data_IF_503897357276
#
_entry.id   IF_503897357276
#
_cell.length_a   1.000
_cell.length_b   1.000
_cell.length_c   1.000
_cell.angle_alpha   90.00
_cell.angle_beta   90.00
_cell.angle_gamma   90.00
#
_symmetry.space_group_name_H-M   'P 1'
#
loop_
_entity.id
_entity.type
_entity.pdbx_description
1 polymer ?
#
# COMPACT_ATOMS: atom_id res chain seq x y z
N UNK A 1 -54.60 -60.64 2.18
CA UNK A 1 -54.16 -59.39 3.04
C UNK A 1 -53.68 -58.44 2.82
N UNK A 2 -53.46 -57.37 2.30
CA UNK A 2 -53.18 -55.85 2.48
C UNK A 2 -51.52 -55.81 1.70
N UNK A 3 -50.67 -55.10 1.05
CA UNK A 3 -49.89 -54.37 0.21
C UNK A 3 -49.75 -53.12 0.53
N UNK A 4 -48.14 -52.97 1.04
CA UNK A 4 -47.68 -51.95 1.49
C UNK A 4 -46.77 -51.23 0.30
N UNK A 5 -46.96 -50.17 -0.54
CA UNK A 5 -46.21 -49.55 -0.81
C UNK A 5 -44.76 -48.88 -0.59
N UNK A 6 -43.67 -48.86 -0.85
CA UNK A 6 -43.42 -47.45 -1.44
C UNK A 6 -41.51 -47.28 -1.28
N UNK A 7 -40.78 -46.71 -1.76
CA UNK A 7 -40.94 -46.01 -3.15
C UNK A 7 -39.69 -45.69 -3.82
N UNK A 8 -39.32 -45.15 -5.25
CA UNK A 8 -38.33 -45.45 -5.88
C UNK A 8 -38.12 -43.59 -5.50
N UNK A 9 -36.77 -43.78 -5.45
CA UNK A 9 -36.48 -42.28 -5.86
C UNK A 9 -34.65 -42.17 -6.47
N UNK A 10 -34.93 -41.83 -7.68
CA UNK A 10 -33.76 -41.78 -8.31
C UNK A 10 -34.04 -40.22 -8.84
N UNK A 11 -33.25 -39.46 -8.42
CA UNK A 11 -32.61 -38.02 -8.45
C UNK A 11 -32.26 -38.08 -10.00
N UNK A 12 -33.64 -37.45 -10.88
CA UNK A 12 -33.12 -37.14 -12.27
C UNK A 12 -32.45 -35.40 -12.04
N UNK A 13 -31.35 -35.89 -11.90
CA UNK A 13 -30.42 -34.28 -12.02
C UNK A 13 -30.50 -34.28 -13.46
N UNK A 14 -31.86 -33.43 -13.78
CA UNK A 14 -32.15 -32.30 -15.16
C UNK A 14 -31.49 -31.45 -14.86
N UNK A 15 -30.15 -32.10 -15.66
CA UNK A 15 -29.05 -30.93 -15.90
C UNK A 15 -30.12 -30.06 -17.60
N UNK A 16 -29.95 -28.73 -17.28
CA UNK A 16 -30.61 -28.09 -18.12
C UNK A 16 -29.07 -27.47 -18.97
N UNK A 17 -29.58 -28.34 -20.14
CA UNK A 17 -28.08 -27.72 -21.36
C UNK A 17 -29.31 -26.87 -22.31
N UNK A 18 -27.81 -25.65 -21.71
CA UNK A 18 -28.09 -24.49 -22.77
C UNK A 18 -27.69 -24.93 -24.35
N UNK A 19 -28.67 -24.32 -25.03
CA UNK A 19 -28.05 -25.32 -26.38
C UNK A 19 -26.91 -24.16 -27.23
N UNK A 20 -26.25 -23.40 -26.64
CA UNK A 20 -25.41 -22.62 -27.19
C UNK A 20 -23.89 -22.41 -26.79
N UNK A 21 -23.49 -23.40 -28.01
CA UNK A 21 -21.62 -23.35 -28.16
C UNK A 21 -21.42 -24.79 -26.93
N UNK A 22 -21.07 -25.69 -27.43
CA UNK A 22 -20.77 -27.00 -26.71
C UNK A 22 -19.07 -26.88 -26.80
N UNK A 23 -18.51 -25.68 -25.93
CA UNK A 23 -17.54 -25.74 -25.51
C UNK A 23 -17.32 -26.15 -23.25
N UNK A 24 -16.23 -26.99 -23.41
CA UNK A 24 -16.18 -27.27 -22.01
C UNK A 24 -16.64 -25.50 -20.51
N UNK A 25 -17.05 -25.64 -20.28
CA UNK A 25 -16.90 -25.29 -19.42
C UNK A 25 -15.73 -25.26 -18.42
N UNK A 26 -14.66 -24.07 -18.65
CA UNK A 26 -13.66 -24.33 -17.64
C UNK A 26 -13.66 -23.23 -17.08
N UNK A 27 -13.92 -23.75 -15.65
CA UNK A 27 -14.20 -23.28 -14.36
C UNK A 27 -12.97 -21.91 -14.35
N UNK A 28 -13.76 -20.72 -13.39
CA UNK A 28 -12.91 -19.85 -12.56
C UNK A 28 -11.48 -20.38 -12.83
N UNK A 29 -10.66 -19.60 -13.68
CA UNK A 29 -9.56 -20.02 -13.97
C UNK A 29 -8.57 -19.49 -13.17
N UNK A 30 -8.08 -20.23 -12.24
CA UNK A 30 -7.31 -19.42 -10.69
C UNK A 30 -6.24 -18.81 -10.91
N UNK A 31 -6.14 -17.49 -10.30
CA UNK A 31 -4.65 -16.59 -10.49
C UNK A 31 -3.84 -16.92 -10.57
N UNK A 32 -2.79 -16.42 -11.62
CA UNK A 32 -1.54 -16.93 -11.17
C UNK A 32 -1.14 -16.45 -9.85
N UNK A 33 -0.22 -17.79 -9.56
CA UNK A 33 0.77 -18.01 -8.50
C UNK A 33 1.21 -16.37 -8.16
N UNK A 34 1.10 -15.72 -7.50
CA UNK A 34 1.59 -14.70 -6.53
C UNK A 34 3.05 -14.84 -6.14
N UNK A 35 3.88 -14.68 -7.23
CA UNK A 35 5.37 -15.26 -6.81
C UNK A 35 5.90 -14.07 -5.39
N UNK A 36 5.38 -14.22 -4.28
CA UNK A 36 5.78 -13.72 -2.99
C UNK A 36 7.15 -13.47 -3.41
N UNK A 37 8.13 -11.68 -2.77
CA UNK A 37 9.57 -11.42 -2.81
C UNK A 37 9.91 -12.04 -1.44
N UNK A 38 10.36 -13.36 -1.85
CA UNK A 38 10.68 -13.91 -0.94
C UNK A 38 12.09 -13.71 -0.21
N UNK A 39 12.98 -12.70 -1.27
CA UNK A 39 14.49 -12.49 -1.16
C UNK A 39 14.72 -11.01 -1.08
N UNK A 40 14.24 -9.61 0.06
CA UNK A 40 15.07 -8.68 -0.40
C UNK A 40 16.33 -8.36 0.08
N UNK A 41 17.07 -7.13 -0.22
CA UNK A 41 18.24 -6.72 0.23
C UNK A 41 18.27 -6.60 1.76
N UNK A 42 19.04 -6.73 2.19
CA UNK A 42 19.81 -6.26 3.38
C UNK A 42 19.03 -5.20 4.37
N UNK A 43 18.64 -5.04 5.09
CA UNK A 43 17.69 -3.98 5.36
C UNK A 43 16.67 -3.40 4.71
N UNK A 44 16.10 -4.02 3.64
CA UNK A 44 14.91 -3.85 3.46
C UNK A 44 13.71 -5.05 3.33
N UNK A 45 12.65 -5.02 3.71
CA UNK A 45 11.52 -5.25 4.34
C UNK A 45 10.50 -6.22 3.36
N UNK A 46 10.69 -7.07 3.10
CA UNK A 46 9.29 -7.50 1.94
C UNK A 46 8.23 -7.20 2.45
N UNK A 47 7.20 -6.61 1.39
CA UNK A 47 5.73 -7.11 1.17
C UNK A 47 5.13 -7.72 0.23
N UNK A 48 4.09 -8.70 -0.31
CA UNK A 48 3.74 -9.11 -1.40
C UNK A 48 5.06 -9.44 -2.49
N UNK A 49 4.75 -8.30 -3.84
CA UNK A 49 5.84 -8.15 -4.72
C UNK A 49 7.06 -7.10 -4.17
N UNK A 50 6.65 -6.21 -3.12
CA UNK A 50 7.88 -5.44 -3.21
C UNK A 50 8.81 -4.76 -2.04
N UNK A 51 9.84 -4.64 -2.29
CA UNK A 51 11.10 -4.77 -0.49
C UNK A 51 10.85 -2.70 -0.20
N UNK A 52 10.50 -2.67 1.19
CA UNK A 52 10.48 -1.39 1.36
C UNK A 52 11.17 -1.41 2.33
N UNK A 53 12.37 0.33 2.24
CA UNK A 53 13.10 0.43 3.54
C UNK A 53 12.58 2.00 3.75
N UNK A 54 13.19 1.59 5.17
CA UNK A 54 12.34 3.10 6.13
C UNK A 54 13.34 3.75 6.44
N UNK A 55 13.63 5.23 5.80
CA UNK A 55 14.55 6.41 5.84
C UNK A 55 14.40 6.91 7.37
N UNK A 56 15.16 6.91 8.27
CA UNK A 56 15.04 7.47 10.25
C UNK A 56 15.02 8.59 9.73
N UNK A 57 16.35 9.45 8.86
CA UNK A 57 16.41 10.92 9.11
C UNK A 57 15.13 11.95 8.70
N UNK A 58 15.52 13.11 9.29
CA UNK A 58 14.36 14.20 9.12
C UNK A 58 14.67 14.76 7.56
N UNK A 59 14.52 15.15 6.78
CA UNK A 59 14.59 15.49 5.51
C UNK A 59 13.31 15.68 4.64
N UNK A 60 14.01 16.80 3.56
CA UNK A 60 12.71 17.61 2.57
C UNK A 60 12.65 16.61 1.78
N UNK A 61 11.21 16.55 1.03
CA UNK A 61 10.39 15.40 -0.30
C UNK A 61 11.70 15.89 -0.86
N UNK A 62 11.89 16.48 -1.27
CA UNK A 62 13.16 16.20 -2.70
C UNK A 62 14.59 15.45 -2.10
N UNK A 63 14.94 15.87 -0.70
CA UNK A 63 16.01 14.70 -0.01
C UNK A 63 15.48 13.54 -0.17
N UNK A 64 14.60 13.27 0.63
CA UNK A 64 13.83 11.77 0.35
C UNK A 64 13.92 11.43 -0.76
N UNK A 65 13.29 11.99 -1.69
CA UNK A 65 13.37 11.13 -3.62
C UNK A 65 14.61 11.08 -3.73
N UNK A 66 15.72 11.85 -3.22
CA UNK A 66 17.18 11.54 -4.05
C UNK A 66 17.82 10.32 -3.38
N UNK A 67 17.62 10.23 -1.76
CA UNK A 67 18.02 8.69 -1.09
C UNK A 67 17.68 7.98 -1.45
N UNK A 68 16.30 7.76 -2.01
CA UNK A 68 15.56 6.43 -2.80
C UNK A 68 15.89 6.23 -4.12
N UNK A 69 16.20 7.15 -4.61
CA UNK A 69 17.31 7.58 -6.01
C UNK A 69 18.61 6.69 -6.23
N UNK A 70 19.33 7.02 -5.12
CA UNK A 70 20.57 6.41 -4.94
C UNK A 70 20.75 4.73 -4.26
N UNK A 71 19.62 4.59 -3.85
CA UNK A 71 19.12 3.01 -3.99
C UNK A 71 18.55 2.25 -4.69
N UNK A 72 18.71 2.71 -5.89
CA UNK A 72 17.85 2.08 -7.59
C UNK A 72 16.07 2.01 -6.94
N UNK A 73 15.46 2.86 -6.28
CA UNK A 73 14.50 2.44 -5.72
C UNK A 73 13.49 4.07 -6.03
N UNK A 74 12.35 3.92 -5.60
CA UNK A 74 11.59 5.04 -5.33
C UNK A 74 10.92 5.36 -4.44
N UNK A 75 10.50 6.60 -3.86
CA UNK A 75 9.53 6.72 -2.96
C UNK A 75 8.41 5.76 -2.95
N UNK A 76 7.95 5.73 -2.07
CA UNK A 76 6.49 4.39 -1.86
C UNK A 76 5.13 4.67 -2.77
N UNK A 77 4.52 4.06 -3.73
CA UNK A 77 3.90 3.87 -3.80
C UNK A 77 2.93 3.07 -3.21
N UNK A 78 1.45 3.66 -2.66
CA UNK A 78 0.92 3.06 -1.86
C UNK A 78 -0.95 2.63 -2.58
N UNK A 79 -0.88 1.47 -3.22
CA UNK A 79 -1.67 1.47 -4.05
C UNK A 79 -3.02 0.42 -3.57
N UNK A 80 -2.64 -0.14 -2.68
CA UNK A 80 -3.74 -1.16 -1.76
C UNK A 80 -4.11 -0.94 -0.28
N UNK A 81 -4.96 -1.20 0.15
CA UNK A 81 -4.98 -0.95 1.45
C UNK A 81 -4.56 -2.01 2.38
N UNK A 82 -4.23 -3.29 1.83
CA UNK A 82 -3.09 -4.34 2.50
C UNK A 82 -1.84 -3.75 2.38
N UNK A 83 -0.95 -3.01 1.32
CA UNK A 83 -0.14 -2.28 1.49
C UNK A 83 -0.06 -1.17 2.53
N UNK A 84 -0.96 -0.28 2.51
CA UNK A 84 -0.88 1.10 3.89
C UNK A 84 -0.72 0.20 5.14
N UNK A 85 -1.89 -1.01 5.40
CA UNK A 85 -1.72 -1.98 6.81
C UNK A 85 -0.60 -2.06 6.97
N UNK A 86 0.23 -2.22 6.22
CA UNK A 86 1.85 -3.24 6.15
C UNK A 86 2.93 -2.05 6.75
N UNK A 87 2.63 -1.04 5.79
CA UNK A 87 3.62 -0.10 5.89
C UNK A 87 3.12 0.86 7.59
N UNK A 88 1.77 1.19 7.83
CA UNK A 88 1.95 1.59 8.90
C UNK A 88 1.63 0.62 10.20
N UNK A 89 1.97 -0.51 10.28
CA UNK A 89 2.52 -1.23 11.35
C UNK A 89 3.96 -1.66 11.51
N UNK A 90 4.86 -1.36 10.11
CA UNK A 90 6.15 -0.97 10.19
C UNK A 90 6.66 0.35 11.11
N UNK A 91 5.91 1.67 10.63
CA UNK A 91 6.11 2.64 11.16
C UNK A 91 6.11 2.75 12.67
N UNK A 92 4.80 1.78 13.46
CA UNK A 92 4.54 1.69 14.04
C UNK A 92 5.34 0.64 15.26
N UNK A 93 6.00 0.11 14.68
CA UNK A 93 7.55 -1.05 15.54
C UNK A 93 8.53 -0.06 15.47
N UNK A 94 8.97 0.66 14.37
CA UNK A 94 10.02 1.18 14.04
C UNK A 94 10.03 2.78 15.33
N UNK A 95 8.93 2.99 15.67
CA UNK A 95 8.18 3.91 16.53
C UNK A 95 8.45 3.51 17.93
N UNK A 96 7.93 2.14 18.43
CA UNK A 96 7.86 1.50 19.31
C UNK A 96 9.42 1.37 19.95
N UNK A 97 10.46 0.80 18.63
CA UNK A 97 11.87 0.82 19.12
C UNK A 97 12.58 1.77 19.31
N UNK A 98 12.26 2.55 18.62
CA UNK A 98 13.42 4.01 18.45
C UNK A 98 12.72 5.18 19.72
N UNK A 99 11.56 5.16 20.14
CA UNK A 99 11.52 6.29 21.00
C UNK A 99 10.72 5.96 22.53
N UNK A 100 11.38 6.56 23.50
CA UNK A 100 11.89 6.47 24.84
C UNK A 100 9.83 6.71 25.36
N UNK A 101 9.32 5.80 26.13
CA UNK A 101 7.92 5.42 26.25
C UNK A 101 7.30 7.02 26.77
N UNK A 102 8.07 7.71 27.53
CA UNK A 102 7.77 8.75 27.90
C UNK A 102 7.19 9.95 26.96
N UNK A 103 8.14 9.51 25.69
CA UNK A 103 8.34 11.07 24.50
C UNK A 103 7.17 10.04 23.32
N UNK A 104 6.16 9.29 23.96
CA UNK A 104 5.25 8.41 22.91
C UNK A 104 4.11 9.05 22.61
N UNK A 105 4.05 10.29 22.57
CA UNK A 105 2.57 10.66 22.04
C UNK A 105 3.36 11.73 20.92
N UNK A 106 2.26 11.47 20.15
CA UNK A 106 2.54 12.70 19.07
C UNK A 106 1.97 12.23 17.23
N UNK A 107 2.18 12.54 16.61
CA UNK A 107 1.87 12.57 15.23
C UNK A 107 3.68 12.15 14.91
N UNK A 108 3.70 10.97 13.43
CA UNK A 108 5.04 10.96 12.27
C UNK A 108 4.24 10.75 11.34
N UNK A 109 5.00 11.82 10.68
CA UNK A 109 4.85 11.79 9.12
C UNK A 109 6.07 11.17 8.31
N UNK A 110 5.87 10.72 7.18
CA UNK A 110 6.45 9.97 6.31
C UNK A 110 6.09 10.01 5.20
N UNK A 111 7.14 10.98 4.56
CA UNK A 111 7.55 11.02 2.60
C UNK A 111 6.75 9.87 1.77
N UNK A 112 6.25 9.90 1.22
CA UNK A 112 5.79 9.10 0.12
C UNK A 112 5.79 9.49 -1.28
N UNK A 113 5.72 8.98 -2.50
CA UNK A 113 5.99 9.26 -3.86
C UNK A 113 4.69 10.22 -3.89
N UNK A 114 4.04 10.41 -3.45
CA UNK A 114 2.22 10.78 -4.05
C UNK A 114 2.73 12.37 -3.77
N UNK A 115 2.48 12.80 -5.24
CA UNK A 115 2.72 14.47 -5.76
C UNK A 115 1.07 14.77 -6.36
N UNK A 116 0.84 15.87 -6.31
CA UNK A 116 -0.37 16.54 -7.30
C UNK A 116 -0.06 16.57 -8.64
N UNK A 117 -1.15 16.52 -9.07
CA UNK A 117 -0.92 16.24 -10.81
C UNK A 117 -2.33 16.84 -11.05
N UNK A 118 -2.49 18.17 -11.76
CA UNK A 118 -3.82 18.53 -11.98
C UNK A 118 -4.64 18.93 -10.80
N UNK A 119 -5.82 18.34 -10.87
CA UNK A 119 -6.87 18.22 -9.85
C UNK A 119 -7.10 16.97 -8.92
N UNK A 120 -5.67 16.04 -9.09
CA UNK A 120 -5.70 15.12 -8.61
C UNK A 120 -4.37 14.78 -7.89
N UNK A 121 -4.10 13.09 -7.89
CA UNK A 121 -2.40 12.94 -7.17
C UNK A 121 -2.42 11.90 -7.82
N UNK A 122 -0.83 11.50 -8.27
CA UNK A 122 -0.11 10.37 -8.78
C UNK A 122 1.07 10.52 -7.84
N UNK A 123 1.56 9.00 -8.12
CA UNK A 123 2.66 8.19 -7.40
C UNK A 123 4.10 8.50 -8.23
N UNK A 124 4.82 9.02 -8.42
CA UNK A 124 5.73 9.65 -8.96
C UNK A 124 6.98 8.64 -8.84
N UNK A 125 7.35 7.60 -9.85
CA UNK A 125 8.65 7.14 -9.64
C UNK A 125 9.88 8.05 -9.47
N UNK A 126 10.89 7.87 -8.28
CA UNK A 126 11.85 8.94 -8.40
C UNK A 126 12.96 8.90 -9.34
N UNK A 127 13.14 7.57 -9.82
CA UNK A 127 14.11 6.98 -10.58
C UNK A 127 13.69 7.84 -12.57
N UNK A 128 12.67 7.75 -12.97
CA UNK A 128 11.88 7.94 -14.10
C UNK A 128 11.18 9.35 -14.38
N UNK A 129 10.73 9.64 -13.36
CA UNK A 129 9.55 10.73 -13.11
C UNK A 129 8.94 10.61 -13.65
N UNK A 130 8.43 9.00 -13.98
CA UNK A 130 6.73 9.11 -13.99
C UNK A 130 6.19 8.59 -13.25
N UNK A 131 4.28 9.21 -13.58
CA UNK A 131 3.71 9.70 -12.84
C UNK A 131 2.37 8.52 -12.84
N UNK A 132 1.84 7.34 -12.03
CA UNK A 132 0.94 7.26 -12.02
C UNK A 132 -0.51 7.52 -11.32
N UNK A 133 -1.49 7.57 -11.97
CA UNK A 133 -2.54 8.13 -10.80
C UNK A 133 -3.49 6.84 -9.61
N UNK A 134 -3.25 8.27 -8.49
CA UNK A 134 -3.63 7.15 -7.39
C UNK A 134 -5.40 6.88 -7.25
N UNK A 135 -5.05 5.81 -7.25
CA UNK A 135 -6.33 4.61 -7.37
C UNK A 135 -7.18 3.95 -6.14
N UNK A 136 -6.30 4.41 -5.43
CA UNK A 136 -6.59 4.39 -3.52
C UNK A 136 -6.47 4.91 -2.98
N UNK A 137 -6.83 5.63 -1.98
CA UNK A 137 -6.77 6.30 -1.05
C UNK A 137 -7.43 6.28 0.96
N UNK A 138 -6.57 6.39 1.33
CA UNK A 138 -6.51 6.32 3.06
C UNK A 138 -6.19 7.53 3.72
N UNK A 139 -7.36 8.35 3.21
CA UNK A 139 -7.24 10.15 4.47
C UNK A 139 -7.43 10.19 5.58
N UNK A 140 -6.16 10.15 6.61
CA UNK A 140 -6.42 10.74 7.61
C UNK A 140 -7.59 11.84 8.04
N UNK A 141 -8.58 11.67 8.56
CA UNK A 141 -9.62 12.83 8.71
C UNK A 141 -9.10 14.20 9.69
N UNK A 142 -8.99 15.00 8.74
CA UNK A 142 -10.20 15.39 7.65
C UNK A 142 -9.57 15.55 6.52
N UNK A 143 -8.18 15.23 6.21
CA UNK A 143 -7.64 15.01 5.02
C UNK A 143 -8.22 14.72 3.84
N UNK A 144 -7.60 15.48 2.17
CA UNK A 144 -7.30 16.05 2.50
C UNK A 144 -7.89 17.57 2.35
N UNK A 145 -7.39 18.33 3.23
CA UNK A 145 -8.27 19.52 3.85
C UNK A 145 -7.66 21.03 3.11
N UNK A 146 -6.35 20.59 2.62
CA UNK A 146 -6.12 21.97 1.96
C UNK A 146 -5.03 23.14 2.96
N UNK A 147 -4.83 22.71 3.63
CA UNK A 147 -4.94 23.75 5.24
C UNK A 147 -4.11 24.52 4.38
N UNK A 148 -2.99 24.41 3.69
CA UNK A 148 -1.95 25.97 3.35
C UNK A 148 -1.59 25.26 1.76
N UNK A 149 -1.09 26.24 1.32
CA UNK A 149 -1.22 26.31 -0.05
C UNK A 149 0.67 25.68 -0.44
N UNK A 150 0.16 25.27 -1.79
CA UNK A 150 1.11 24.40 -2.16
C UNK A 150 1.39 22.77 -1.83
N UNK A 151 0.25 22.10 -0.59
CA UNK A 151 -0.14 20.93 -0.59
C UNK A 151 0.08 20.03 -1.65
N UNK A 152 1.34 19.86 -2.17
CA UNK A 152 1.58 19.17 -3.51
C UNK A 152 2.38 17.73 -3.27
N UNK A 153 2.06 17.21 -1.89
CA UNK A 153 2.87 16.27 -1.64
C UNK A 153 2.23 15.15 -0.48
N UNK A 154 2.19 13.93 -0.96
CA UNK A 154 1.53 12.96 0.36
C UNK A 154 2.66 12.29 1.20
N UNK A 155 2.21 12.31 2.81
CA UNK A 155 2.59 11.92 4.37
C UNK A 155 1.65 10.96 4.20
N UNK A 156 2.31 9.05 4.64
CA UNK A 156 2.05 8.63 5.62
C UNK A 156 2.25 8.99 7.10
N UNK A 157 0.66 9.24 7.78
CA UNK A 157 0.48 9.92 9.52
C UNK A 157 0.48 8.35 9.72
N UNK A 158 1.15 8.33 10.76
CA UNK A 158 0.96 7.64 12.40
C UNK A 158 0.66 8.10 13.33
N UNK A 159 -0.59 8.35 14.03
CA UNK A 159 -0.81 8.49 14.51
C UNK A 159 -1.13 8.11 16.14
N UNK A 160 -0.93 8.39 16.88
CA UNK A 160 -0.68 7.39 18.78
C UNK A 160 -1.27 8.17 20.19
N UNK A 161 -2.35 9.31 19.35
CA UNK A 161 -3.07 9.64 20.00
C UNK A 161 -4.13 9.42 20.16
N UNK A 162 -4.33 8.50 21.27
CA UNK A 162 -5.73 7.41 21.59
C UNK A 162 -6.87 8.07 21.51
N UNK A 163 -6.91 9.23 22.32
CA UNK A 163 -8.05 10.30 23.00
C UNK A 163 -8.69 11.27 21.78
N UNK A 164 -8.03 11.31 20.49
CA UNK A 164 -8.12 12.27 19.51
C UNK A 164 -8.64 11.66 18.43
N UNK A 165 -8.11 10.29 17.90
CA UNK A 165 -8.57 10.20 16.54
C UNK A 165 -8.91 8.33 16.64
N UNK A 166 -10.30 8.09 15.46
CA UNK A 166 -10.30 6.98 15.45
C UNK A 166 -9.57 6.20 14.65
N UNK A 167 -8.51 6.69 13.85
CA UNK A 167 -7.95 6.37 13.28
C UNK A 167 -6.31 6.50 13.03
N UNK A 168 -5.41 5.23 13.03
CA UNK A 168 -4.45 5.30 13.82
C UNK A 168 -3.18 5.49 12.54
N UNK A 169 -3.86 5.24 11.39
CA UNK A 169 -2.71 5.33 9.98
C UNK A 169 -3.63 6.31 9.18
N UNK A 170 -2.89 6.85 8.14
CA UNK A 170 -3.60 7.73 6.97
C UNK A 170 -2.93 9.00 6.15
N UNK A 171 -3.47 9.23 5.30
CA UNK A 171 -2.65 10.22 4.52
C UNK A 171 -2.47 11.62 5.08
N UNK A 172 -1.84 12.18 4.84
CA UNK A 172 -1.77 13.97 5.01
C UNK A 172 -0.96 14.66 3.40
N UNK A 173 -2.05 15.46 2.99
CA UNK A 173 -1.26 16.43 2.15
C UNK A 173 -0.37 17.87 2.70
N UNK A 174 0.62 17.60 2.78
CA UNK A 174 2.17 18.40 3.09
C UNK A 174 2.44 19.13 1.86
N UNK A 175 2.95 20.30 2.25
CA UNK A 175 3.55 22.02 1.38
C UNK A 175 4.44 21.21 0.94
N UNK A 176 5.28 20.41 1.14
CA UNK A 176 7.28 20.01 0.65
C UNK A 176 7.67 21.04 1.19
N UNK A 177 7.54 22.14 1.87
CA UNK A 177 8.46 23.15 2.17
C UNK A 177 9.76 22.87 2.32
N UNK A 178 10.99 23.68 2.01
CA UNK A 178 12.22 23.74 3.34
C UNK A 178 12.14 23.01 4.33
N UNK A 179 11.44 23.78 5.09
CA UNK A 179 11.30 23.62 6.41
C UNK A 179 10.37 22.40 6.66
N UNK A 180 9.39 21.23 5.93
CA UNK A 180 9.16 20.48 6.18
C UNK A 180 9.55 19.44 5.77
N UNK A 181 9.94 18.82 7.16
CA UNK A 181 11.20 17.59 7.18
C UNK A 181 10.64 16.53 7.57
N UNK A 182 10.77 15.47 7.21
CA UNK A 182 10.03 14.09 7.42
C UNK A 182 10.89 13.27 7.49
N UNK A 183 10.63 12.06 7.86
CA UNK A 183 11.08 10.36 7.43
C UNK A 183 10.47 9.79 6.26
N UNK A 184 10.95 8.84 6.04
CA UNK A 184 10.62 8.69 4.43
C UNK A 184 10.67 6.96 4.05
N UNK A 185 9.87 6.56 3.33
CA UNK A 185 9.50 4.63 3.10
C UNK A 185 10.17 4.70 1.12
N UNK A 186 11.12 4.35 1.23
CA UNK A 186 11.19 3.81 -0.31
C UNK A 186 11.25 2.49 -0.64
N UNK A 187 10.51 2.29 -1.78
CA UNK A 187 10.24 1.00 -2.15
C UNK A 187 10.80 0.34 -3.59
N UNK A 188 11.04 -0.45 -3.61
CA UNK A 188 11.69 -1.27 -4.51
C UNK A 188 10.66 -2.23 -5.41
N UNK A 189 10.61 -2.25 -6.47
CA UNK A 189 10.09 -3.28 -7.15
C UNK A 189 10.32 -4.25 -7.78
N UNK A 190 9.72 -5.50 -7.77
CA UNK A 190 10.88 -6.99 -7.97
C UNK A 190 11.40 -7.44 -9.14
N UNK A 191 11.30 -5.94 -10.48
CA UNK A 191 11.77 -6.27 -11.15
C UNK A 191 13.14 -5.81 -11.19
N UNK A 192 13.36 -5.04 -10.33
CA UNK A 192 14.70 -3.88 -10.28
C UNK A 192 15.65 -5.12 -9.82
N UNK A 193 15.19 -5.48 -8.52
CA UNK A 193 16.41 -6.02 -7.64
C UNK A 193 16.97 -7.52 -8.40
N UNK A 194 16.52 -8.21 -9.19
CA UNK A 194 17.04 -8.93 -9.82
C UNK A 194 18.02 -8.77 -11.23
N UNK A 195 17.95 -7.77 -11.94
CA UNK A 195 19.09 -7.28 -12.53
C UNK A 195 19.92 -6.60 -12.64
N UNK A 196 20.19 -6.04 -10.77
CA UNK A 196 21.63 -5.67 -9.97
C UNK A 196 22.55 -6.50 -9.47
N UNK A 197 22.31 -7.86 -9.68
CA UNK A 197 23.33 -8.60 -9.16
C UNK A 197 23.93 -9.40 -10.32
#
# INVERSE_FOLDING_TARGET
MTPAFHFLLLTLSIGLIDQTLGRPYDGPKEPPPVLLVDDCPEGWHGYLLSCYKFGLDYVTQAGAKAACKELASSLVAIETEDENDFLGRKISDIYYTNTPWRRRDGYEQWWTGGVRDGDGWAWEDSTSGEKTPVTYTDWHDPEPNGASRGEDFLTLVFNRNRSYSKQTIGWNDNDGSESSTHRFICEMDPITWPLLQ
#
